data_IF_181113856243
#
_entry.id   IF_181113856243
#
_cell.length_a   1.000
_cell.length_b   1.000
_cell.length_c   1.000
_cell.angle_alpha   90.00
_cell.angle_beta   90.00
_cell.angle_gamma   90.00
#
_symmetry.space_group_name_H-M   'P 1'
#
loop_
_entity.id
_entity.type
_entity.pdbx_description
1 polymer ?
#
# COMPACT_ATOMS: atom_id res chain seq x y z
N UNK A 1 1.87 -15.17 -25.31
CA UNK A 1 1.37 -14.17 -25.65
C UNK A 1 1.09 -13.59 -24.28
N UNK A 2 1.30 -12.02 -24.35
CA UNK A 2 0.81 -11.52 -23.03
C UNK A 2 -0.31 -11.04 -23.21
N UNK A 3 -0.98 -11.03 -22.06
CA UNK A 3 -2.35 -10.20 -21.94
C UNK A 3 -2.44 -8.80 -20.53
N UNK A 4 -2.41 -8.23 -20.95
CA UNK A 4 -3.04 -6.76 -19.89
C UNK A 4 -4.43 -6.61 -19.90
N UNK A 5 -5.01 -6.66 -18.62
CA UNK A 5 -5.84 -6.32 -18.07
C UNK A 5 -5.98 -5.19 -16.83
N UNK A 6 -6.64 -4.57 -17.55
CA UNK A 6 -6.99 -2.79 -16.83
C UNK A 6 -8.25 -2.99 -16.29
N UNK A 7 -8.62 -3.02 -14.79
CA UNK A 7 -10.15 -2.74 -14.94
C UNK A 7 -10.21 -1.10 -13.63
N UNK A 8 -11.21 -0.38 -14.44
CA UNK A 8 -11.63 0.56 -14.19
C UNK A 8 -12.59 1.38 -13.77
N UNK A 9 -12.97 1.17 -12.02
CA UNK A 9 -14.16 1.36 -11.26
C UNK A 9 -15.04 2.60 -11.81
N UNK A 10 -16.17 2.08 -12.58
CA UNK A 10 -16.86 3.12 -13.21
C UNK A 10 -16.80 3.47 -14.59
N UNK A 11 -15.37 3.01 -15.21
CA UNK A 11 -14.82 3.31 -16.51
C UNK A 11 -14.41 2.50 -17.28
N UNK A 12 -15.22 1.32 -16.96
CA UNK A 12 -14.81 -0.30 -17.67
C UNK A 12 -13.52 -0.95 -17.33
N UNK A 13 -13.52 -1.77 -18.25
CA UNK A 13 -12.11 -2.93 -18.37
C UNK A 13 -12.01 -2.82 -19.79
N UNK A 14 -9.94 -2.94 -19.46
CA UNK A 14 -9.77 -3.09 -20.91
C UNK A 14 -8.72 -4.00 -20.95
N UNK A 15 -8.98 -4.98 -21.77
CA UNK A 15 -8.09 -5.74 -21.64
C UNK A 15 -7.65 -6.00 -23.73
N UNK A 16 -6.04 -6.16 -23.10
CA UNK A 16 -5.14 -6.08 -24.64
C UNK A 16 -4.64 -7.32 -24.69
N UNK A 17 -3.92 -8.17 -25.87
CA UNK A 17 -3.71 -9.60 -25.97
C UNK A 17 -2.97 -9.15 -27.23
N UNK A 18 -1.58 -9.82 -27.10
CA UNK A 18 -0.69 -9.67 -28.39
C UNK A 18 0.67 -9.83 -27.48
N UNK A 19 1.87 -9.79 -28.80
CA UNK A 19 3.00 -9.43 -28.49
C UNK A 19 3.55 -8.69 -27.77
N UNK A 20 4.61 -8.46 -27.16
CA UNK A 20 5.23 -7.41 -26.58
C UNK A 20 5.49 -5.65 -26.95
N UNK A 21 5.72 -6.32 -28.33
CA UNK A 21 6.17 -4.97 -29.04
C UNK A 21 4.93 -4.26 -29.35
N UNK A 22 3.90 -5.03 -29.44
CA UNK A 22 2.55 -4.54 -29.93
C UNK A 22 1.69 -3.88 -28.49
N UNK A 23 2.11 -4.01 -27.13
CA UNK A 23 1.54 -4.22 -26.19
C UNK A 23 1.84 -2.25 -25.67
N UNK A 24 3.04 -2.17 -25.36
CA UNK A 24 3.72 -0.60 -25.07
C UNK A 24 2.89 0.44 -25.97
N UNK A 25 2.90 0.37 -26.89
CA UNK A 25 2.29 1.71 -28.14
C UNK A 25 0.43 1.74 -27.45
N UNK A 26 0.30 0.62 -27.50
CA UNK A 26 -1.44 0.71 -27.11
C UNK A 26 -1.16 1.07 -25.45
N UNK A 27 -0.52 0.72 -24.15
CA UNK A 27 -0.75 1.13 -23.39
C UNK A 27 -0.88 2.86 -23.58
N UNK A 28 0.13 3.51 -24.23
CA UNK A 28 0.05 4.81 -24.44
C UNK A 28 -0.46 5.40 -24.80
N UNK A 29 -1.34 4.82 -25.69
CA UNK A 29 -2.59 5.45 -26.19
C UNK A 29 -3.82 5.64 -25.39
N UNK A 30 -3.78 4.63 -24.34
CA UNK A 30 -4.58 4.52 -23.25
C UNK A 30 -4.23 5.55 -21.88
N UNK A 31 -3.55 5.53 -21.71
CA UNK A 31 -2.92 6.58 -20.98
C UNK A 31 -3.27 8.06 -21.30
N UNK A 32 -3.00 7.92 -22.69
CA UNK A 32 -3.31 9.50 -23.46
C UNK A 32 -4.72 9.65 -23.16
N UNK A 33 -6.05 8.56 -23.44
CA UNK A 33 -6.95 9.06 -23.67
C UNK A 33 -7.64 9.18 -22.19
N UNK A 34 -7.08 8.93 -21.51
CA UNK A 34 -7.25 9.13 -19.36
C UNK A 34 -6.29 10.37 -19.09
N UNK A 35 -6.07 10.93 -19.50
CA UNK A 35 -5.86 12.71 -19.28
C UNK A 35 -7.21 12.89 -18.91
N UNK A 36 -7.19 13.86 -18.44
CA UNK A 36 -8.45 14.73 -18.18
C UNK A 36 -8.69 15.93 -19.38
N UNK A 37 -9.46 15.65 -20.12
CA UNK A 37 -9.62 16.68 -20.98
C UNK A 37 -9.85 17.84 -20.42
N UNK A 38 -9.69 19.06 -20.46
CA UNK A 38 -9.82 20.06 -19.75
C UNK A 38 -11.04 20.39 -20.34
N UNK A 39 -11.98 20.97 -19.15
CA UNK A 39 -13.22 21.27 -19.65
C UNK A 39 -13.56 22.21 -20.54
N UNK A 40 -13.93 21.73 -21.71
CA UNK A 40 -14.74 23.24 -22.78
C UNK A 40 -15.60 23.63 -21.99
N UNK A 41 -15.70 24.82 -21.78
CA UNK A 41 -16.02 26.03 -21.12
C UNK A 41 -17.44 26.57 -22.24
N UNK A 42 -18.39 25.89 -22.38
CA UNK A 42 -19.55 26.62 -23.18
C UNK A 42 -20.00 27.18 -22.22
N UNK A 43 -20.26 28.77 -22.43
CA UNK A 43 -20.97 29.44 -22.10
C UNK A 43 -22.39 29.71 -22.43
N UNK A 44 -23.84 29.36 -21.53
CA UNK A 44 -24.85 29.16 -21.89
C UNK A 44 -25.43 29.95 -20.68
N UNK A 45 -25.49 30.93 -20.68
CA UNK A 45 -26.45 31.93 -19.84
C UNK A 45 -27.71 30.95 -19.55
N UNK A 46 -28.23 30.73 -18.52
CA UNK A 46 -29.48 30.55 -18.22
C UNK A 46 -29.93 30.73 -16.50
N UNK A 47 -30.59 31.52 -16.46
CA UNK A 47 -31.06 31.85 -14.85
C UNK A 47 -32.15 30.80 -14.30
N UNK A 48 -31.27 30.06 -13.92
CA UNK A 48 -32.44 29.43 -12.83
C UNK A 48 -31.29 28.75 -11.38
N UNK A 49 -31.47 29.32 -10.16
CA UNK A 49 -30.41 28.45 -9.50
C UNK A 49 -30.54 27.23 -9.15
N UNK A 50 -29.59 26.34 -9.44
CA UNK A 50 -29.51 24.49 -8.88
C UNK A 50 -28.99 24.48 -7.69
N UNK A 51 -29.40 24.09 -6.80
CA UNK A 51 -29.23 23.58 -5.37
C UNK A 51 -27.18 22.96 -5.54
N UNK A 52 -26.04 23.05 -4.53
CA UNK A 52 -25.11 22.68 -4.49
C UNK A 52 -25.44 21.06 -4.89
N UNK A 53 -24.75 20.98 -6.15
CA UNK A 53 -24.38 19.55 -6.32
C UNK A 53 -23.51 19.18 -5.56
N UNK A 54 -24.02 18.46 -4.58
CA UNK A 54 -22.49 17.52 -3.82
C UNK A 54 -21.75 16.94 -4.46
N UNK A 55 -20.84 16.87 -5.10
CA UNK A 55 -19.89 15.49 -5.93
C UNK A 55 -19.64 14.89 -5.12
N UNK A 56 -19.51 14.11 -4.51
CA UNK A 56 -18.92 12.98 -3.69
C UNK A 56 -17.41 13.02 -4.30
N UNK A 57 -16.20 13.17 -3.91
CA UNK A 57 -15.43 13.02 -4.27
C UNK A 57 -15.01 10.80 -4.82
N UNK A 58 -15.14 10.70 -5.72
CA UNK A 58 -14.81 9.10 -5.75
C UNK A 58 -13.46 8.97 -6.18
N UNK A 59 -12.94 8.51 -5.52
CA UNK A 59 -11.44 7.92 -5.78
C UNK A 59 -11.71 6.84 -5.94
N UNK A 60 -10.95 6.76 -6.97
CA UNK A 60 -10.91 5.83 -8.21
C UNK A 60 -9.73 5.07 -7.99
N UNK A 61 -9.78 3.58 -7.42
CA UNK A 61 -9.06 2.71 -7.17
C UNK A 61 -8.33 2.05 -8.29
N UNK A 62 -7.64 2.06 -8.46
CA UNK A 62 -6.88 1.66 -9.94
C UNK A 62 -5.98 0.45 -9.11
N UNK A 63 -6.19 -0.84 -9.71
CA UNK A 63 -5.89 -1.99 -9.76
C UNK A 63 -4.77 -2.25 -11.05
N UNK A 64 -3.45 -2.62 -11.24
CA UNK A 64 -2.84 -2.99 -12.20
C UNK A 64 -2.30 -4.29 -12.18
N UNK A 65 -3.46 -5.59 -12.51
CA UNK A 65 -3.04 -6.45 -12.86
C UNK A 65 -2.12 -7.45 -13.64
N UNK A 66 -1.17 -7.93 -12.87
CA UNK A 66 0.18 -8.19 -13.99
C UNK A 66 0.41 -10.17 -13.91
N UNK A 67 0.45 -10.67 -15.06
CA UNK A 67 1.54 -11.95 -15.23
C UNK A 67 2.82 -11.40 -14.67
N UNK A 68 3.50 -12.44 -14.79
CA UNK A 68 4.81 -12.41 -14.17
C UNK A 68 6.22 -11.45 -15.34
N UNK A 69 5.70 -11.62 -16.53
CA UNK A 69 6.43 -10.71 -17.66
C UNK A 69 5.63 -9.53 -17.66
N UNK A 70 4.61 -9.43 -17.51
CA UNK A 70 4.10 -7.64 -17.23
C UNK A 70 4.53 -7.36 -15.81
N UNK A 71 4.89 -7.75 -14.84
CA UNK A 71 4.88 -7.33 -13.48
C UNK A 71 6.30 -6.81 -13.89
N UNK A 72 7.14 -7.02 -14.67
CA UNK A 72 8.94 -6.74 -14.53
C UNK A 72 8.47 -5.65 -15.82
N UNK A 73 7.60 -5.26 -16.29
CA UNK A 73 7.38 -4.04 -17.44
C UNK A 73 6.87 -3.03 -16.20
N UNK A 74 5.79 -3.14 -15.27
CA UNK A 74 4.97 -2.28 -14.69
C UNK A 74 6.03 -1.98 -13.95
N UNK A 75 6.89 -2.36 -13.16
CA UNK A 75 8.27 -2.05 -12.19
C UNK A 75 8.94 -0.99 -12.85
N UNK A 76 9.65 -1.40 -14.42
CA UNK A 76 10.22 -0.51 -14.93
C UNK A 76 9.55 0.53 -15.21
N UNK A 77 8.18 0.73 -15.49
CA UNK A 77 7.55 1.87 -15.65
C UNK A 77 7.36 2.74 -14.44
N UNK A 78 7.45 1.84 -13.22
CA UNK A 78 7.31 2.56 -12.50
C UNK A 78 8.48 3.33 -11.96
N UNK A 79 9.06 2.88 -12.24
CA UNK A 79 10.65 2.97 -11.39
C UNK A 79 11.21 4.31 -12.18
N UNK A 80 11.25 3.94 -13.79
CA UNK A 80 11.44 5.05 -14.65
C UNK A 80 10.64 6.49 -14.44
N UNK A 81 9.09 6.18 -13.30
CA UNK A 81 8.57 7.80 -13.33
C UNK A 81 7.27 7.63 -14.52
N UNK A 82 7.38 6.83 -15.47
CA UNK A 82 6.38 6.72 -16.07
C UNK A 82 5.05 6.17 -16.14
N UNK A 83 4.75 5.67 -14.98
CA UNK A 83 3.38 5.29 -14.61
C UNK A 83 2.96 5.68 -13.27
N UNK A 84 2.28 6.96 -13.81
CA UNK A 84 1.74 7.50 -12.84
C UNK A 84 0.49 6.76 -12.11
N UNK A 85 0.92 6.79 -10.29
CA UNK A 85 0.14 6.58 -9.55
C UNK A 85 -0.01 7.19 -8.28
N UNK A 86 -1.43 7.18 -7.86
CA UNK A 86 -1.76 8.06 -6.74
C UNK A 86 -1.49 7.43 -5.63
N UNK A 87 -1.85 8.03 -4.51
CA UNK A 87 -2.09 7.00 -2.83
C UNK A 87 -3.06 6.35 -2.82
N UNK A 88 -3.32 5.37 -2.65
CA UNK A 88 -4.65 4.44 -2.76
C UNK A 88 -4.46 3.33 -4.11
N UNK A 89 -3.79 3.55 -4.68
CA UNK A 89 -3.44 2.78 -6.18
C UNK A 89 -2.70 1.27 -5.61
N UNK A 90 -3.21 0.91 -6.05
CA UNK A 90 -2.61 -1.24 -5.89
C UNK A 90 -1.50 -2.01 -6.94
N UNK A 91 -0.90 -2.60 -6.83
CA UNK A 91 -0.48 -2.56 -7.92
C UNK A 91 -0.20 -4.91 -7.26
N UNK A 92 -0.64 -5.55 -8.49
CA UNK A 92 -0.24 -6.87 -7.73
C UNK A 92 1.31 -7.49 -7.93
N UNK A 93 1.28 -8.28 -7.33
CA UNK A 93 2.99 -9.08 -7.39
C UNK A 93 2.88 -9.96 -7.17
N UNK A 94 3.31 -10.94 -8.32
CA UNK A 94 3.14 -12.51 -8.47
C UNK A 94 4.39 -12.96 -7.54
N UNK A 95 3.84 -14.06 -6.69
CA UNK A 95 4.70 -14.57 -5.80
C UNK A 95 5.43 -16.18 -6.59
N UNK A 96 6.91 -16.45 -5.55
CA UNK A 96 7.60 -17.41 -6.15
C UNK A 96 6.82 -18.89 -5.75
N UNK A 97 5.33 -18.52 -4.90
CA UNK A 97 4.56 -19.67 -5.07
C UNK A 97 3.34 -20.40 -6.01
N UNK A 98 3.23 -19.57 -6.99
CA UNK A 98 2.67 -19.34 -8.02
C UNK A 98 1.25 -18.70 -7.57
N UNK A 99 1.21 -17.95 -6.21
CA UNK A 99 0.10 -17.04 -5.90
C UNK A 99 0.28 -16.04 -6.45
N UNK A 100 -0.32 -14.57 -5.96
CA UNK A 100 -0.36 -13.09 -5.82
C UNK A 100 -0.73 -12.91 -5.01
N UNK A 101 -0.60 -11.23 -4.70
CA UNK A 101 -0.74 -10.02 -3.58
C UNK A 101 -0.60 -9.14 -4.00
N UNK A 102 -1.29 -7.94 -3.49
CA UNK A 102 -1.71 -7.22 -3.55
C UNK A 102 -1.14 -6.32 -2.69
N UNK A 103 -0.52 -4.63 -3.31
CA UNK A 103 -0.04 -3.75 -2.55
C UNK A 103 -0.48 -2.42 -2.88
N UNK A 104 -0.61 -1.47 -2.21
CA UNK A 104 -1.61 -0.56 -2.33
C UNK A 104 -0.28 0.51 -2.12
N UNK A 105 -0.32 1.35 -2.85
CA UNK A 105 0.84 3.06 -2.73
C UNK A 105 0.23 3.86 -1.82
N UNK A 106 1.46 3.86 -0.34
CA UNK A 106 0.50 4.49 0.64
C UNK A 106 1.38 6.10 0.89
N UNK A 107 2.59 6.35 -0.01
CA UNK A 107 3.70 6.91 0.56
C UNK A 107 4.19 7.39 -1.48
N UNK A 108 4.78 8.47 -1.48
CA UNK A 108 5.30 8.62 -2.43
C UNK A 108 6.40 9.84 -1.90
N UNK A 109 7.73 9.96 -2.23
CA UNK A 109 8.66 10.94 -1.88
C UNK A 109 9.97 11.52 -3.42
N UNK A 110 10.62 11.78 -3.10
CA UNK A 110 11.45 11.95 -4.58
C UNK A 110 12.25 10.77 -4.69
N UNK A 111 12.98 9.72 -3.45
CA UNK A 111 13.49 9.19 -4.13
C UNK A 111 12.69 7.62 -3.89
N UNK A 112 11.71 7.60 -3.54
CA UNK A 112 11.04 6.31 -3.40
C UNK A 112 9.18 6.46 -4.07
N UNK A 113 8.65 5.14 -3.96
CA UNK A 113 7.13 4.96 -3.57
C UNK A 113 7.17 3.87 -2.75
N UNK A 114 6.53 3.69 -1.56
CA UNK A 114 6.30 3.13 -0.19
C UNK A 114 4.74 2.42 -0.86
N UNK A 115 5.25 1.18 -0.38
CA UNK A 115 4.14 0.41 -0.88
C UNK A 115 3.75 -0.31 0.34
N UNK A 116 2.29 -0.87 0.85
CA UNK A 116 1.99 -1.88 1.79
C UNK A 116 1.15 -2.73 1.51
N UNK A 117 0.99 -4.41 1.68
CA UNK A 117 0.15 -5.24 1.69
C UNK A 117 -1.53 -4.90 1.69
N UNK A 118 -2.36 -5.14 1.14
CA UNK A 118 -3.87 -4.94 1.09
C UNK A 118 -4.26 -5.56 2.38
N UNK A 119 -3.70 -6.90 1.99
CA UNK A 119 -3.94 -7.95 3.46
C UNK A 119 -2.62 -8.17 3.99
N UNK A 120 -2.56 -9.02 5.49
CA UNK A 120 -2.15 -9.23 6.53
C UNK A 120 -0.92 -10.50 5.70
N UNK A 121 0.16 -10.78 5.87
CA UNK A 121 1.39 -11.61 4.66
C UNK A 121 1.05 -13.15 5.33
N UNK A 122 1.07 -13.73 4.58
CA UNK A 122 1.15 -15.32 5.23
C UNK A 122 -0.13 -15.66 5.07
N UNK A 123 -1.46 -15.25 5.20
CA UNK A 123 -2.90 -15.55 5.26
C UNK A 123 -3.51 -15.97 6.70
N UNK A 124 -2.06 -15.60 7.78
CA UNK A 124 -2.63 -15.69 9.01
C UNK A 124 -2.07 -14.94 10.05
N UNK A 125 -2.27 -15.21 11.44
CA UNK A 125 -2.06 -13.99 12.17
C UNK A 125 -0.96 -14.65 12.78
N UNK A 126 -0.10 -13.83 13.47
CA UNK A 126 1.27 -14.17 14.03
C UNK A 126 1.29 -13.16 15.59
N UNK A 127 2.00 -13.96 16.39
CA UNK A 127 2.53 -12.72 17.42
C UNK A 127 3.77 -12.38 17.48
N UNK A 128 4.01 -11.18 17.83
CA UNK A 128 5.15 -9.94 17.37
C UNK A 128 6.42 -10.45 17.14
N UNK A 129 7.07 -11.17 18.49
CA UNK A 129 8.21 -12.26 18.20
C UNK A 129 8.38 -12.67 16.85
N UNK A 130 7.66 -13.18 16.19
CA UNK A 130 7.14 -14.11 15.19
C UNK A 130 7.51 -13.18 13.87
N UNK A 131 7.28 -12.04 14.03
CA UNK A 131 6.57 -11.14 12.78
C UNK A 131 8.19 -10.70 11.66
N UNK A 132 9.60 -10.77 12.06
CA UNK A 132 10.63 -10.84 11.20
C UNK A 132 10.62 -12.20 10.60
N UNK A 133 10.78 -13.29 11.41
CA UNK A 133 10.81 -14.71 10.72
C UNK A 133 9.93 -14.58 9.73
N UNK A 134 8.29 -13.89 9.70
CA UNK A 134 7.35 -14.18 9.20
C UNK A 134 7.87 -13.21 7.70
N UNK A 135 8.48 -12.49 7.68
CA UNK A 135 9.12 -11.42 6.70
C UNK A 135 9.81 -12.05 5.87
N UNK A 136 10.81 -12.35 6.83
CA UNK A 136 11.99 -13.15 5.97
C UNK A 136 11.73 -14.57 5.24
N UNK A 137 10.64 -15.04 5.95
CA UNK A 137 10.18 -15.85 4.58
C UNK A 137 9.03 -15.17 3.60
N UNK A 138 8.75 -14.80 4.05
CA UNK A 138 7.55 -13.62 2.77
C UNK A 138 8.57 -13.09 1.49
N UNK A 139 9.99 -12.58 2.65
CA UNK A 139 10.87 -11.74 0.96
C UNK A 139 11.23 -12.82 0.31
N UNK A 140 11.82 -13.88 0.71
CA UNK A 140 12.24 -15.23 -0.10
C UNK A 140 10.73 -15.45 -1.29
N UNK A 141 9.71 -15.16 -1.01
CA UNK A 141 8.57 -15.03 -1.62
C UNK A 141 8.56 -13.98 -3.03
N UNK A 142 8.89 -13.24 -3.06
CA UNK A 142 9.28 -12.11 -3.67
C UNK A 142 9.86 -12.19 -4.90
N UNK A 143 9.33 -12.26 -6.00
CA UNK A 143 10.21 -12.20 -7.18
C UNK A 143 11.50 -11.06 -7.49
N UNK A 144 12.42 -11.91 -7.76
CA UNK A 144 13.92 -11.54 -7.67
C UNK A 144 14.13 -9.86 -8.57
N UNK A 145 12.93 -9.33 -9.83
CA UNK A 145 12.95 -8.20 -10.11
C UNK A 145 12.57 -7.17 -8.96
N UNK A 146 11.55 -7.78 -7.90
CA UNK A 146 11.15 -6.75 -7.20
C UNK A 146 12.47 -6.38 -6.17
N UNK A 147 12.87 -7.45 -5.40
CA UNK A 147 13.70 -7.92 -4.63
C UNK A 147 15.30 -7.25 -4.91
N UNK A 148 15.76 -7.02 -5.96
CA UNK A 148 16.66 -6.06 -6.53
C UNK A 148 16.32 -4.67 -6.69
N UNK A 149 15.22 -4.24 -5.92
CA UNK A 149 15.01 -2.60 -6.48
C UNK A 149 14.70 -2.25 -4.81
N UNK A 150 14.35 -2.96 -4.38
CA UNK A 150 13.76 -2.76 -2.45
C UNK A 150 14.60 -1.99 -2.15
N UNK A 151 14.28 -0.68 -1.61
CA UNK A 151 15.38 0.02 -0.36
C UNK A 151 15.11 -0.09 0.77
N UNK A 152 16.88 -1.00 1.06
CA UNK A 152 17.30 -0.81 2.90
C UNK A 152 16.55 0.49 3.14
N UNK A 153 15.42 0.53 4.37
CA UNK A 153 14.93 1.34 4.89
C UNK A 153 15.16 1.83 6.42
N UNK A 154 15.90 2.60 6.87
CA UNK A 154 16.27 2.73 8.14
C UNK A 154 14.63 3.35 9.17
N UNK A 155 14.44 2.87 9.92
CA UNK A 155 13.29 2.89 10.65
C UNK A 155 13.89 3.18 12.00
N UNK A 156 13.19 4.22 12.63
CA UNK A 156 13.26 4.48 14.12
C UNK A 156 12.32 4.13 14.98
N UNK A 157 12.76 3.91 16.27
CA UNK A 157 11.42 3.43 17.27
C UNK A 157 12.26 3.82 18.18
N UNK A 158 10.91 4.13 19.60
CA UNK A 158 11.09 4.06 20.85
C UNK A 158 11.52 2.99 21.47
N UNK A 159 12.44 2.54 22.11
CA UNK A 159 12.52 1.32 23.05
C UNK A 159 11.51 1.63 24.34
N UNK A 160 11.74 0.33 25.37
CA UNK A 160 11.19 0.37 26.62
C UNK A 160 11.24 1.39 27.19
N UNK A 161 12.57 1.84 27.13
CA UNK A 161 12.88 3.00 27.68
C UNK A 161 12.67 4.43 27.53
N UNK A 162 12.13 4.79 26.45
CA UNK A 162 12.07 5.93 25.70
C UNK A 162 13.52 6.14 24.89
N UNK A 163 14.33 5.56 24.95
CA UNK A 163 15.54 6.11 23.71
C UNK A 163 14.71 5.62 22.47
N UNK A 164 15.32 6.44 21.64
CA UNK A 164 15.32 6.60 20.24
C UNK A 164 16.18 5.32 19.63
N UNK A 165 15.90 4.45 18.94
CA UNK A 165 16.82 3.47 18.58
C UNK A 165 16.47 3.28 17.13
N UNK A 166 17.48 2.93 15.68
CA UNK A 166 17.42 2.66 14.60
C UNK A 166 17.57 1.15 14.13
N UNK A 167 16.29 0.83 13.10
CA UNK A 167 16.73 -0.37 12.91
C UNK A 167 16.89 -0.31 11.19
N UNK A 168 17.52 -0.99 10.17
CA UNK A 168 17.65 -0.95 8.91
C UNK A 168 16.90 -2.40 8.52
N UNK A 169 16.13 -2.07 7.44
CA UNK A 169 14.80 -3.15 6.97
C UNK A 169 14.33 -3.33 5.78
N UNK A 170 14.41 -3.84 5.08
CA UNK A 170 13.88 -3.83 3.37
C UNK A 170 12.32 -3.94 3.56
N UNK A 171 11.59 -5.06 5.04
CA UNK A 171 10.42 -5.26 4.61
C UNK A 171 10.15 -4.77 6.29
N UNK A 172 9.12 -4.04 6.54
CA UNK A 172 8.54 -3.68 8.08
C UNK A 172 7.04 -3.39 8.62
N UNK A 173 7.05 -2.87 9.31
CA UNK A 173 5.89 -2.86 9.42
C UNK A 173 5.74 -1.00 9.67
N UNK A 174 4.34 -0.26 9.60
CA UNK A 174 3.98 0.75 9.87
C UNK A 174 4.63 1.01 11.38
N UNK A 175 4.53 2.14 11.54
CA UNK A 175 4.69 2.76 13.07
C UNK A 175 3.44 3.83 13.65
N UNK A 176 3.02 3.59 14.33
CA UNK A 176 1.85 4.00 15.07
C UNK A 176 1.80 5.45 14.82
N UNK A 177 2.28 6.04 15.01
CA UNK A 177 2.55 7.64 14.24
C UNK A 177 2.27 8.19 12.65
N UNK A 178 2.68 6.70 12.01
CA UNK A 178 2.32 7.04 10.43
C UNK A 178 0.77 6.56 10.61
N UNK A 179 0.66 6.08 10.86
CA UNK A 179 -1.26 5.46 11.03
C UNK A 179 -2.14 6.05 11.59
N UNK A 180 -1.90 7.13 12.61
CA UNK A 180 -2.98 7.69 13.75
C UNK A 180 -2.46 8.83 13.55
N UNK A 181 -3.51 9.59 13.90
CA UNK A 181 -3.24 11.09 14.25
C UNK A 181 -2.25 11.29 15.78
N UNK A 182 -1.29 12.12 16.44
CA UNK A 182 -0.55 12.27 17.58
C UNK A 182 -1.34 12.18 18.60
N UNK A 183 -2.67 12.33 18.85
CA UNK A 183 -3.19 12.10 19.90
C UNK A 183 -3.67 10.97 20.40
N UNK A 184 -3.56 10.06 19.41
CA UNK A 184 -3.97 8.65 19.68
C UNK A 184 -2.77 7.53 19.29
N UNK A 185 -1.59 7.72 19.46
CA UNK A 185 -0.15 7.73 19.57
C UNK A 185 0.13 7.26 20.23
N UNK A 186 0.50 5.74 21.18
CA UNK A 186 0.86 5.15 22.19
C UNK A 186 1.89 5.07 22.33
N UNK A 187 2.85 5.37 20.89
CA UNK A 187 4.31 4.88 21.25
C UNK A 187 5.10 5.39 19.74
N UNK A 188 6.36 5.83 19.77
CA UNK A 188 6.96 6.59 18.80
C UNK A 188 6.39 7.83 18.16
N UNK A 189 5.89 8.69 19.51
CA UNK A 189 5.29 10.21 19.17
C UNK A 189 6.79 10.87 19.06
N UNK A 190 6.27 11.85 17.57
CA UNK A 190 7.04 12.47 17.29
C UNK A 190 7.88 12.17 16.32
N UNK A 191 7.93 10.58 16.05
CA UNK A 191 9.55 10.34 15.45
C UNK A 191 8.70 10.49 13.61
N UNK A 192 7.50 10.45 13.52
CA UNK A 192 7.09 10.74 12.03
C UNK A 192 5.77 11.08 12.52
N UNK A 193 5.28 11.72 11.35
CA UNK A 193 3.95 11.94 10.45
C UNK A 193 2.81 11.25 10.20
N UNK A 194 1.87 11.01 10.61
CA UNK A 194 0.66 10.57 9.85
C UNK A 194 0.55 11.03 8.42
N UNK A 195 0.70 9.41 7.51
CA UNK A 195 0.39 9.54 6.20
C UNK A 195 -1.45 9.81 5.66
N UNK A 196 -0.70 10.50 4.73
CA UNK A 196 -2.41 10.98 4.00
C UNK A 196 -2.83 9.79 3.89
N UNK A 197 -2.84 8.79 3.33
CA UNK A 197 -3.38 7.33 3.30
C UNK A 197 -3.84 7.11 4.14
N UNK A 198 -3.36 7.29 5.61
CA UNK A 198 -3.92 6.50 6.86
C UNK A 198 -5.28 7.78 7.39
N UNK A 199 -5.34 9.08 6.99
CA UNK A 199 -6.06 9.81 7.45
C UNK A 199 -7.89 9.15 7.47
N UNK A 200 -7.82 8.90 6.09
CA UNK A 200 -8.81 7.61 5.97
C UNK A 200 -9.34 6.53 7.00
N UNK A 201 -9.92 6.30 8.26
CA UNK A 201 -9.93 5.41 9.03
C UNK A 201 -10.65 3.83 8.15
N UNK A 202 -10.97 4.20 7.00
CA UNK A 202 -11.29 3.02 5.83
C UNK A 202 -10.00 1.82 5.39
N UNK A 203 -8.82 3.32 5.11
CA UNK A 203 -7.75 2.26 4.88
C UNK A 203 -7.03 2.11 5.88
N UNK A 204 -7.14 1.75 7.14
CA UNK A 204 -6.69 1.04 8.47
C UNK A 204 -7.16 -0.46 8.68
N UNK A 205 -8.15 -1.03 7.31
CA UNK A 205 -9.01 -2.06 7.40
C UNK A 205 -8.00 -2.93 6.94
N UNK A 206 -7.43 -4.32 7.70
CA UNK A 206 -6.93 -5.59 7.01
C UNK A 206 -7.65 -6.72 7.45
N UNK A 207 -7.13 -7.58 6.19
CA UNK A 207 -7.77 -9.06 6.04
C UNK A 207 -6.83 -9.79 6.09
N UNK A 208 -7.16 -10.91 6.26
CA UNK A 208 -6.17 -11.80 6.41
C UNK A 208 -5.83 -12.39 5.18
N UNK A 209 -7.44 -12.37 4.33
CA UNK A 209 -6.80 -13.17 2.90
C UNK A 209 -7.84 -12.02 2.01
N UNK A 210 -7.85 -12.04 0.82
CA UNK A 210 -8.56 -11.20 -0.04
C UNK A 210 -9.97 -11.62 0.25
N UNK A 211 -10.57 -12.81 0.13
CA UNK A 211 -11.72 -13.52 0.29
C UNK A 211 -12.36 -13.65 1.70
N UNK A 212 -11.43 -13.27 2.66
CA UNK A 212 -12.00 -13.24 4.01
C UNK A 212 -13.31 -12.42 4.31
N UNK A 213 -14.13 -12.89 5.07
CA UNK A 213 -15.74 -11.55 5.30
C UNK A 213 -14.68 -10.27 6.20
N UNK A 214 -14.31 -11.14 7.57
CA UNK A 214 -13.85 -9.95 8.75
C UNK A 214 -12.57 -9.76 8.66
N UNK A 215 -12.21 -8.52 8.85
CA UNK A 215 -11.13 -7.70 9.14
C UNK A 215 -10.42 -7.70 10.71
N UNK A 216 -8.97 -8.39 10.16
CA UNK A 216 -8.37 -8.40 11.66
C UNK A 216 -7.98 -7.41 12.31
N UNK A 217 -7.54 -7.60 13.68
CA UNK A 217 -6.38 -6.89 14.09
C UNK A 217 -4.85 -6.85 13.71
N UNK A 218 -4.07 -5.67 13.27
CA UNK A 218 -2.74 -6.29 12.96
C UNK A 218 -1.89 -5.43 13.92
N UNK A 219 -0.79 -5.53 13.39
CA UNK A 219 0.57 -5.14 14.30
C UNK A 219 1.32 -3.97 13.54
N UNK A 220 1.86 -2.94 14.73
CA UNK A 220 2.56 -2.23 14.51
C UNK A 220 3.61 -2.30 14.75
N UNK A 221 5.18 -1.68 14.36
CA UNK A 221 5.92 -1.40 14.67
C UNK A 221 6.62 -0.73 15.84
N UNK A 222 5.77 0.31 16.52
CA UNK A 222 5.79 0.76 17.61
C UNK A 222 5.84 -0.19 19.05
N UNK A 223 6.74 -0.08 19.99
CA UNK A 223 6.30 -0.49 21.33
C UNK A 223 5.04 0.56 22.18
N UNK A 224 4.52 0.01 22.81
CA UNK A 224 3.36 0.45 23.61
C UNK A 224 4.18 1.06 24.61
N UNK A 225 3.73 2.47 24.65
CA UNK A 225 4.62 3.31 25.78
C UNK A 225 3.87 2.66 27.29
N UNK A 226 4.95 2.17 28.04
CA UNK A 226 4.13 2.25 29.99
C UNK A 226 4.12 0.82 29.73
N UNK A 227 4.69 0.08 28.91
CA UNK A 227 4.58 -1.76 29.22
C UNK A 227 5.82 -2.23 28.67
N UNK A 228 6.49 -2.87 29.11
CA UNK A 228 7.26 -3.74 28.43
C UNK A 228 7.07 -5.18 27.25
N UNK A 229 5.46 -5.29 27.44
CA UNK A 229 4.96 -6.75 26.76
C UNK A 229 4.13 -6.07 25.60
N UNK A 230 3.81 -5.16 25.42
CA UNK A 230 3.04 -4.64 24.71
C UNK A 230 3.15 -4.10 23.48
N UNK A 231 2.97 -3.80 22.17
CA UNK A 231 2.95 -3.15 21.13
C UNK A 231 1.34 -2.74 20.68
N UNK A 232 1.65 -1.83 19.76
CA UNK A 232 0.84 -0.66 19.21
C UNK A 232 0.49 -1.68 18.18
N UNK A 233 -1.30 -1.48 18.03
CA UNK A 233 -1.99 -2.35 17.30
C UNK A 233 -2.96 -1.49 16.36
N UNK A 234 -3.63 -1.55 15.00
CA UNK A 234 -4.88 -1.40 14.71
C UNK A 234 -5.66 -2.50 14.55
N UNK A 235 -7.10 -2.51 15.59
CA UNK A 235 -7.98 -3.10 15.94
C UNK A 235 -8.85 -3.27 14.78
N UNK A 236 -9.68 -4.50 14.83
CA UNK A 236 -10.76 -4.59 13.16
C UNK A 236 -11.40 -3.84 12.98
N UNK A 237 -11.11 -2.74 13.91
CA UNK A 237 -12.77 -1.83 13.07
C UNK A 237 -11.56 -0.28 12.98
N UNK A 238 -10.47 -0.53 12.71
CA UNK A 238 -9.18 0.75 12.28
C UNK A 238 -8.85 1.63 13.44
N UNK A 239 -9.62 1.74 14.47
CA UNK A 239 -8.73 2.29 15.90
C UNK A 239 -7.59 1.26 16.28
N UNK A 240 -7.17 2.81 17.06
CA UNK A 240 -5.41 2.75 17.92
C UNK A 240 -6.15 1.26 18.94
N UNK A 241 -4.69 0.39 19.03
CA UNK A 241 -4.82 -0.63 19.88
C UNK A 241 -3.43 -0.90 20.72
N UNK A 242 -3.18 -1.71 21.73
CA UNK A 242 -2.24 -2.47 22.12
C UNK A 242 -2.87 -3.76 22.06
N UNK A 243 -1.88 -4.78 21.86
CA UNK A 243 -1.34 -6.05 22.17
C UNK A 243 -0.34 -6.61 22.69
N UNK A 244 -0.76 -7.63 24.00
CA UNK A 244 0.87 -8.36 24.32
C UNK A 244 1.42 -9.10 23.13
N UNK A 245 2.52 -8.99 23.20
CA UNK A 245 3.28 -9.85 21.43
C UNK A 245 3.13 -11.39 21.55
N UNK A 246 2.68 -11.95 23.17
CA UNK A 246 2.39 -13.46 22.74
C UNK A 246 0.79 -13.57 22.19
N UNK A 247 0.06 -12.79 21.92
CA UNK A 247 -0.83 -12.82 21.24
C UNK A 247 -1.06 -13.68 19.88
N UNK A 248 -1.88 -14.30 19.31
CA UNK A 248 -1.91 -15.28 18.57
C UNK A 248 -2.89 -14.37 17.64
N UNK A 249 -3.68 -13.78 17.51
CA UNK A 249 -4.94 -13.41 16.72
C UNK A 249 -4.82 -12.27 16.03
N UNK A 250 -3.41 -11.43 15.77
CA UNK A 250 -3.05 -10.33 15.39
C UNK A 250 -2.30 -10.50 14.17
N UNK A 251 -2.70 -9.92 12.61
CA UNK A 251 -1.93 -10.41 12.19
C UNK A 251 -0.89 -9.51 10.97
N UNK A 252 -0.20 -9.49 10.57
CA UNK A 252 0.89 -8.67 9.99
C UNK A 252 0.92 -7.99 8.31
N UNK A 253 0.55 -6.67 8.20
CA UNK A 253 0.88 -6.30 6.80
C UNK A 253 2.36 -6.21 6.54
N UNK A 254 2.60 -6.20 5.43
CA UNK A 254 3.94 -5.99 5.26
C UNK A 254 4.19 -4.45 4.49
N UNK A 255 5.02 -3.47 4.94
CA UNK A 255 5.46 -2.15 4.10
C UNK A 255 6.92 -2.87 2.97
N UNK A 256 7.41 -1.93 2.30
CA UNK A 256 8.57 -1.61 1.56
C UNK A 256 8.83 -0.55 0.53
N UNK A 257 9.78 -0.02 0.61
CA UNK A 257 9.87 1.18 -0.45
C UNK A 257 10.55 0.35 -1.89
N UNK A 258 10.69 0.84 -3.01
CA UNK A 258 10.83 0.58 -4.41
C UNK A 258 11.41 2.31 -4.68
N UNK A 259 12.89 1.88 -5.29
CA UNK A 259 13.41 2.93 -5.63
C UNK A 259 13.12 3.97 -6.55
N UNK A 260 13.11 5.28 -7.05
CA UNK A 260 12.61 6.17 -8.40
C UNK A 260 13.80 5.73 -8.95
N UNK A 261 14.03 6.04 -10.54
CA UNK A 261 15.20 6.26 -11.18
C UNK A 261 15.26 7.12 -11.57
N UNK A 262 17.08 7.81 -10.95
CA UNK A 262 16.88 9.45 -11.79
C UNK A 262 17.05 9.46 -12.94
#
# INVERSE_FOLDING_TARGET
MAELKVKLEGLGEFECTGKEEFISPEIEKFYAALLPVAPVVHSVEDNSSPAPVVVRDCVVKRTIESSDTCFADVLSLLMAGKLNLNVGDTITVPLKDGTSAEFVLTQEDDEAYRFESVTCVGGDTVTRDKVDDLFERYYDLLPKILTDNLLLTKRRYRDRNDAIQERESVLFLPSAPEVFPEDDVYGDSGLYEQMEYYKDRRHRLRKLTPDSEDTVSWWLMSAYAGTTSNFCSVYNAGSASSNYASYTWVGAPVGFRIRKSK
#
